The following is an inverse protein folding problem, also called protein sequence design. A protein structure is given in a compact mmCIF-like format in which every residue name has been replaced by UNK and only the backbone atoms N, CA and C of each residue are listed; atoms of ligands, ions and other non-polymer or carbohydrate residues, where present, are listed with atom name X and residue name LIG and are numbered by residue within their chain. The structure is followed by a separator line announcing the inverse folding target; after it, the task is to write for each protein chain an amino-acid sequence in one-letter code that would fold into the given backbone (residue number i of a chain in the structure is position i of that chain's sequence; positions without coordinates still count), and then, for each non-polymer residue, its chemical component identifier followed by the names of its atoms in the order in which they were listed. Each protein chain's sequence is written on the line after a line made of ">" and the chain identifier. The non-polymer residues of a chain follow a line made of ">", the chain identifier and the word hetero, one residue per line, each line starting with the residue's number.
data_IF_818330906908
#
_entry.id   IF_818330906908
#
_cell.length_a   1.000
_cell.length_b   1.000
_cell.length_c   1.000
_cell.angle_alpha   90.00
_cell.angle_beta   90.00
_cell.angle_gamma   90.00
#
_symmetry.space_group_name_H-M   'P 1'
#
loop_
_entity.id
_entity.type
_entity.pdbx_description
1 polymer ?
#
# COMPACT_ATOMS: atom_id res chain seq x y z
N UNK A 1 11.82 3.46 -18.35
CA UNK A 1 11.89 4.11 -17.26
C UNK A 1 11.08 3.18 -15.75
N UNK A 2 11.52 3.39 -14.62
CA UNK A 2 11.87 2.37 -13.14
C UNK A 2 9.93 3.00 -12.78
N UNK A 3 9.33 2.02 -12.67
CA UNK A 3 7.66 2.57 -12.19
C UNK A 3 8.12 3.36 -10.90
N UNK A 4 9.37 2.70 -10.36
CA UNK A 4 9.21 2.82 -9.34
C UNK A 4 10.17 4.98 -8.93
N UNK A 5 10.32 5.25 -10.15
CA UNK A 5 10.92 6.68 -10.41
C UNK A 5 9.68 7.60 -10.67
N UNK A 6 8.54 6.98 -11.51
CA UNK A 6 7.40 7.61 -11.85
C UNK A 6 6.77 8.02 -10.64
N UNK A 7 6.53 6.98 -9.42
CA UNK A 7 5.80 7.25 -8.14
C UNK A 7 5.93 8.68 -7.56
N UNK A 8 7.38 9.40 -8.10
CA UNK A 8 7.36 10.67 -6.85
C UNK A 8 6.80 11.99 -8.01
N UNK A 9 6.52 11.98 -8.91
CA UNK A 9 5.55 12.64 -9.57
C UNK A 9 4.26 12.81 -9.44
N UNK A 10 3.87 11.45 -9.05
CA UNK A 10 2.26 11.59 -8.66
C UNK A 10 1.91 12.47 -7.47
N UNK A 11 0.54 13.22 -7.36
CA UNK A 11 0.59 14.22 -6.58
C UNK A 11 -0.69 13.24 -5.72
N UNK A 12 -0.22 12.88 -4.64
CA UNK A 12 -1.36 11.85 -3.83
C UNK A 12 -1.97 12.96 -2.51
N UNK A 13 -3.23 13.30 -2.36
CA UNK A 13 -4.15 14.03 -1.46
C UNK A 13 -4.46 12.83 -0.10
N UNK A 14 -4.73 11.83 -0.62
CA UNK A 14 -5.41 10.88 0.54
C UNK A 14 -4.67 9.36 0.13
N UNK A 15 -4.66 8.66 1.33
CA UNK A 15 -3.97 7.68 1.23
C UNK A 15 -5.22 6.60 2.47
N UNK A 16 -5.85 5.71 1.55
CA UNK A 16 -6.67 4.41 1.72
C UNK A 16 -5.69 2.88 2.16
N UNK A 17 -5.28 2.93 3.45
CA UNK A 17 -4.59 1.57 3.88
C UNK A 17 -5.49 0.36 4.92
N UNK A 18 -4.74 -0.53 4.90
CA UNK A 18 -5.95 -1.15 5.95
C UNK A 18 -4.93 -0.97 7.48
N UNK A 19 -5.99 -1.55 8.01
CA UNK A 19 -5.96 -1.16 9.64
C UNK A 19 -4.95 -1.99 10.62
N UNK A 20 -4.41 -2.59 9.75
CA UNK A 20 -3.83 -3.61 10.81
C UNK A 20 -1.79 -3.32 10.35
N UNK A 21 -0.89 -4.00 11.45
CA UNK A 21 0.59 -2.43 11.19
C UNK A 21 0.80 -2.56 10.16
N UNK A 22 0.71 -3.58 9.12
CA UNK A 22 1.45 -3.42 7.62
C UNK A 22 0.94 -2.04 7.09
N UNK A 23 -0.49 -2.20 7.32
CA UNK A 23 -1.12 -1.04 6.84
C UNK A 23 -1.23 0.10 6.90
N UNK A 24 -1.15 0.55 8.48
CA UNK A 24 -0.95 1.44 9.21
C UNK A 24 0.88 2.22 9.39
N UNK A 25 1.80 1.23 9.04
CA UNK A 25 3.28 1.37 8.82
C UNK A 25 3.75 1.81 7.24
N UNK A 26 2.69 1.38 6.52
CA UNK A 26 2.43 1.20 4.73
C UNK A 26 2.31 2.77 4.38
N UNK A 27 1.28 3.70 5.37
CA UNK A 27 0.87 5.10 5.25
C UNK A 27 1.35 5.81 5.84
N UNK A 28 2.03 5.16 6.90
CA UNK A 28 3.04 6.59 7.55
C UNK A 28 4.47 6.51 6.91
N UNK A 29 4.68 5.65 5.74
CA UNK A 29 6.15 6.13 4.70
C UNK A 29 5.54 6.95 4.14
N UNK A 30 4.44 6.71 3.03
CA UNK A 30 4.16 7.36 2.42
C UNK A 30 3.66 8.86 2.36
N UNK A 31 3.62 9.14 3.89
CA UNK A 31 3.15 10.07 4.33
C UNK A 31 4.53 11.28 5.14
N UNK A 32 5.10 10.44 4.69
CA UNK A 32 6.97 11.13 4.55
C UNK A 32 7.14 12.03 3.32
N UNK A 33 6.72 11.11 2.20
CA UNK A 33 6.65 12.01 1.25
C UNK A 33 5.78 12.88 0.76
N UNK A 34 4.32 12.56 0.78
CA UNK A 34 3.28 13.65 0.85
C UNK A 34 2.41 13.70 2.20
N UNK A 35 3.02 14.73 2.42
CA UNK A 35 3.15 14.90 3.98
C UNK A 35 1.83 15.58 4.08
N UNK A 36 1.08 16.20 3.11
CA UNK A 36 -0.23 16.97 3.46
C UNK A 36 -0.93 15.50 3.24
N UNK A 37 -0.89 14.88 3.08
CA UNK A 37 -2.10 13.61 2.78
C UNK A 37 -3.05 13.19 3.43
N UNK A 38 -4.57 12.65 3.34
CA UNK A 38 -5.18 12.15 4.31
C UNK A 38 -5.00 11.29 4.53
N UNK A 39 -5.02 10.58 5.74
CA UNK A 39 -4.72 9.14 5.57
C UNK A 39 -6.19 8.36 6.23
N UNK A 40 -6.96 7.07 5.74
CA UNK A 40 -8.26 7.20 5.69
C UNK A 40 -7.68 5.05 5.78
N UNK A 41 -8.30 4.80 6.97
CA UNK A 41 -8.44 3.54 7.16
C UNK A 41 -9.25 2.58 6.85
N UNK A 42 -9.04 1.50 6.36
CA UNK A 42 -10.19 0.89 5.24
C UNK A 42 -10.06 -0.65 5.38
N UNK A 43 -10.77 -1.28 5.09
CA UNK A 43 -10.64 -3.23 5.27
C UNK A 43 -11.06 -3.37 3.80
N UNK A 44 -10.19 -4.35 3.24
CA UNK A 44 -11.09 -5.21 2.20
C UNK A 44 -12.07 -5.49 1.90
N UNK A 45 -12.77 -5.79 2.71
CA UNK A 45 -14.27 -5.97 2.40
C UNK A 45 -15.17 -4.50 2.51
N UNK A 46 -14.65 -3.52 2.68
CA UNK A 46 -14.95 -1.94 2.59
C UNK A 46 -14.73 -2.20 1.11
N UNK A 47 -13.93 -2.14 0.36
CA UNK A 47 -13.08 -1.64 -0.83
C UNK A 47 -14.34 -2.17 -1.79
N UNK A 48 -13.91 -3.86 -1.27
CA UNK A 48 -15.19 -4.59 -2.58
C UNK A 48 -16.19 -4.20 -2.66
N UNK A 49 -17.04 -3.75 -1.54
CA UNK A 49 -18.23 -3.46 -1.41
C UNK A 49 -18.44 -2.10 -1.68
N UNK A 50 -17.73 -1.33 -2.33
CA UNK A 50 -17.66 0.26 -2.97
C UNK A 50 -17.81 1.13 -1.52
N UNK A 51 -17.46 0.98 -0.64
CA UNK A 51 -17.85 1.88 0.53
C UNK A 51 -16.89 3.22 0.35
N UNK A 52 -15.95 3.02 -0.48
CA UNK A 52 -15.06 3.97 -0.71
C UNK A 52 -14.83 4.54 -2.16
N UNK A 53 -15.52 4.16 -3.06
CA UNK A 53 -15.97 4.35 -4.74
C UNK A 53 -16.38 5.78 -4.62
N UNK A 54 -16.49 6.97 -3.85
CA UNK A 54 -17.12 8.13 -4.20
C UNK A 54 -15.42 8.94 -3.93
N UNK A 55 -14.84 8.51 -3.04
CA UNK A 55 -13.69 9.32 -2.41
C UNK A 55 -12.20 8.79 -3.39
N UNK A 56 -12.16 7.72 -3.73
CA UNK A 56 -11.22 7.33 -4.64
C UNK A 56 -11.33 7.53 -5.73
N UNK A 57 -10.38 8.33 -6.01
CA UNK A 57 -9.65 9.23 -7.73
C UNK A 57 -8.25 9.10 -7.66
N UNK A 58 -7.64 10.05 -9.20
CA UNK A 58 -6.43 9.71 -9.01
C UNK A 58 -5.43 10.26 -7.74
N UNK A 59 -5.96 11.02 -7.16
CA UNK A 59 -5.04 11.36 -5.93
C UNK A 59 -5.06 10.82 -4.93
N UNK A 60 -5.63 9.56 -4.91
CA UNK A 60 -5.55 8.80 -3.73
C UNK A 60 -4.80 7.61 -4.21
N UNK A 61 -3.98 7.22 -3.06
CA UNK A 61 -3.23 5.87 -3.10
C UNK A 61 -3.64 4.75 -2.10
N UNK A 62 -4.05 3.63 -2.31
CA UNK A 62 -4.56 2.38 -1.71
C UNK A 62 -2.97 1.83 -1.57
N UNK A 63 -3.14 1.35 -0.11
CA UNK A 63 -2.26 0.50 0.32
C UNK A 63 -2.39 -0.84 1.13
N UNK A 64 -2.33 -1.48 0.77
CA UNK A 64 -2.29 -2.95 1.18
C UNK A 64 -3.55 -3.49 1.72
N UNK A 65 -4.41 -3.76 0.48
CA UNK A 65 -5.67 -3.45 0.08
C UNK A 65 -5.85 -3.52 -1.38
N UNK A 66 -7.22 -4.17 -1.80
CA UNK A 66 -7.20 -4.53 -3.37
C UNK A 66 -7.11 -3.09 -4.21
N UNK A 67 -6.91 -2.95 -5.37
CA UNK A 67 -6.86 -2.35 -6.17
C UNK A 67 -8.19 -1.51 -6.78
N UNK A 68 -8.14 -0.59 -6.61
CA UNK A 68 -9.41 -0.19 -7.04
C UNK A 68 -9.40 1.15 -8.73
N UNK A 69 -9.59 0.70 -9.18
CA UNK A 69 -9.51 1.18 -11.11
C UNK A 69 -9.50 2.61 -10.80
N UNK A 70 -10.00 3.42 -10.22
CA UNK A 70 -9.69 4.70 -9.83
C UNK A 70 -8.41 5.70 -9.68
N UNK A 71 -8.15 4.80 -8.62
CA UNK A 71 -7.08 5.43 -7.52
C UNK A 71 -5.81 5.47 -8.88
N UNK A 72 -5.12 6.16 -7.99
CA UNK A 72 -3.30 7.06 -8.97
C UNK A 72 -2.83 5.37 -8.57
N UNK A 73 -2.33 5.50 -7.30
CA UNK A 73 -1.42 4.58 -7.00
C UNK A 73 -2.06 3.35 -5.92
N UNK A 74 -1.68 2.01 -6.94
CA UNK A 74 -1.85 0.87 -5.52
C UNK A 74 -0.77 0.59 -5.22
N UNK A 75 -0.29 0.40 -3.74
CA UNK A 75 0.74 -0.46 -3.24
C UNK A 75 0.38 -1.83 -2.37
N UNK A 76 0.78 -2.81 -3.13
CA UNK A 76 0.79 -4.17 -2.90
C UNK A 76 1.33 -5.66 -2.42
N UNK A 77 1.14 -6.68 -1.62
CA UNK A 77 2.18 -7.86 -1.75
C UNK A 77 1.04 -9.09 -1.87
N UNK A 78 -0.09 -8.86 -1.52
CA UNK A 78 -1.42 -9.99 -1.46
C UNK A 78 -1.18 -10.62 -3.16
N UNK A 79 -0.75 -12.26 -3.16
CA UNK A 79 -1.22 -12.73 -4.18
C UNK A 79 -2.84 -12.77 -4.67
N UNK A 80 -3.51 -12.62 -3.86
CA UNK A 80 -5.08 -12.37 -4.62
C UNK A 80 -4.70 -11.12 -5.48
N UNK A 81 -4.40 -10.32 -4.86
CA UNK A 81 -4.67 -8.73 -5.16
C UNK A 81 -3.57 -8.65 -6.80
N UNK A 82 -2.66 -9.30 -7.05
CA UNK A 82 -1.47 -9.78 -7.88
C UNK A 82 -2.40 -8.87 -9.12
N UNK A 83 -1.74 -7.96 -10.09
CA UNK A 83 -1.91 -7.30 -11.21
C UNK A 83 -2.18 -8.06 -12.24
N UNK A 84 -3.22 -8.11 -13.20
CA UNK A 84 -2.89 -9.16 -14.42
C UNK A 84 -2.56 -8.06 -15.46
N UNK A 85 -1.69 -8.70 -16.53
CA UNK A 85 -1.05 -8.15 -17.56
C UNK A 85 -1.49 -7.49 -18.28
N UNK A 86 -1.28 -6.42 -18.72
CA UNK A 86 -1.65 -5.36 -19.34
C UNK A 86 -2.91 -4.90 -19.12
N UNK A 87 -2.91 -4.55 -17.80
CA UNK A 87 -4.01 -3.49 -16.73
C UNK A 87 -3.53 -2.65 -16.68
N UNK A 88 -4.72 -1.30 -17.39
CA UNK A 88 -4.44 0.44 -17.81
C UNK A 88 -4.80 0.60 -16.52
N UNK A 89 -4.83 1.46 -15.92
CA UNK A 89 -5.26 2.51 -15.10
C UNK A 89 -4.25 3.05 -14.03
N UNK A 90 -4.20 2.95 -12.77
CA UNK A 90 -3.52 3.62 -11.44
C UNK A 90 -1.77 2.97 -11.89
N UNK A 91 -0.99 3.62 -11.58
CA UNK A 91 0.08 2.95 -10.88
C UNK A 91 0.26 2.09 -10.06
N UNK A 92 0.83 0.46 -10.56
CA UNK A 92 0.55 -0.57 -9.32
C UNK A 92 1.88 -0.94 -9.36
N UNK A 93 2.33 -1.11 -7.50
CA UNK A 93 3.66 -1.59 -7.56
C UNK A 93 3.07 -2.57 -6.62
N UNK A 94 2.86 -3.77 -7.17
CA UNK A 94 3.14 -5.20 -6.52
C UNK A 94 4.27 -6.01 -6.77
N UNK A 95 4.70 -6.37 -5.49
CA UNK A 95 5.96 -7.07 -5.36
C UNK A 95 5.88 -8.23 -4.36
N UNK A 96 6.29 -9.56 -4.57
CA UNK A 96 6.57 -10.50 -4.19
C UNK A 96 7.59 -10.53 -2.48
N UNK A 97 6.38 -10.06 -1.67
CA UNK A 97 7.19 -9.43 -0.49
C UNK A 97 6.61 -9.87 0.94
N UNK A 98 7.58 -9.59 1.94
CA UNK A 98 6.92 -9.78 3.00
C UNK A 98 5.47 -9.10 3.87
N UNK A 99 5.87 -7.86 3.19
CA UNK A 99 4.39 -6.82 3.63
C UNK A 99 4.22 -5.76 2.74
N UNK A 100 3.47 -5.19 2.53
CA UNK A 100 3.57 -3.77 1.52
C UNK A 100 4.77 -2.40 2.11
N UNK A 101 4.88 -2.47 3.67
CA UNK A 101 5.32 -1.91 4.67
C UNK A 101 7.25 -1.93 3.94
N UNK A 102 7.07 -2.92 3.66
CA UNK A 102 8.59 -3.17 3.08
C UNK A 102 9.12 -2.58 1.31
N UNK A 103 8.09 -2.83 0.77
CA UNK A 103 7.53 -2.09 -0.43
C UNK A 103 7.68 -0.90 -0.57
N UNK A 104 6.93 -0.23 0.07
CA UNK A 104 7.05 1.45 0.41
C UNK A 104 8.36 1.62 1.26
N UNK A 105 9.11 0.85 1.90
CA UNK A 105 10.23 1.36 2.33
C UNK A 105 11.42 1.11 1.39
N UNK A 106 11.61 0.21 0.39
CA UNK A 106 12.43 0.02 -0.79
C UNK A 106 12.44 1.27 -1.70
N UNK A 107 10.84 1.88 -1.93
CA UNK A 107 10.75 2.46 -2.88
C UNK A 107 11.10 4.47 -2.27
N UNK A 108 10.85 4.56 -0.96
CA UNK A 108 10.57 5.70 -1.02
C UNK A 108 11.63 6.16 -0.14
N UNK A 109 13.00 5.00 0.38
CA UNK A 109 13.86 5.60 1.42
C UNK A 109 14.83 5.89 0.64
N UNK A 110 14.96 5.93 -0.70
CA UNK A 110 15.79 6.80 -1.88
C UNK A 110 15.55 8.06 -2.04
N UNK A 111 14.48 8.73 -1.35
CA UNK A 111 14.08 10.39 -1.58
C UNK A 111 13.95 10.94 -0.14
N UNK A 112 13.73 9.85 0.79
CA UNK A 112 12.93 10.25 2.43
C UNK A 112 13.63 9.82 3.23
N UNK A 113 14.29 10.34 4.48
CA UNK A 113 14.67 9.53 5.27
C UNK A 113 13.27 8.76 6.42
N UNK A 114 14.11 7.41 6.14
CA UNK A 114 13.17 6.19 6.68
C UNK A 114 14.26 5.21 7.99
N UNK A 115 15.08 5.87 8.17
CA UNK A 115 16.07 4.97 9.18
C UNK A 115 15.05 4.53 10.27
N UNK A 116 14.15 5.44 10.78
CA UNK A 116 13.38 5.59 11.97
C UNK A 116 12.68 4.00 11.97
N UNK A 117 12.09 3.73 10.87
CA UNK A 117 11.13 2.64 10.29
C UNK A 117 11.92 1.41 10.22
N UNK A 118 13.14 1.35 10.58
CA UNK A 118 14.20 -0.13 10.21
C UNK A 118 13.77 -1.00 11.14
N UNK A 119 13.60 -0.98 12.19
CA UNK A 119 13.48 -1.81 13.61
C UNK A 119 11.90 -2.13 13.49
N UNK A 120 11.06 -1.14 12.97
CA UNK A 120 9.61 -1.49 12.56
C UNK A 120 9.35 -2.58 11.71
N UNK A 121 9.78 -1.75 10.73
CA UNK A 121 9.55 -3.32 9.44
C UNK A 121 9.98 -4.09 9.44
N UNK A 122 10.92 -5.18 11.00
CA UNK A 122 11.19 -6.00 11.08
C UNK A 122 10.14 -7.16 12.00
N UNK A 123 9.32 -6.03 12.49
CA UNK A 123 8.22 -6.70 12.88
C UNK A 123 7.23 -6.96 12.28
N UNK A 124 6.91 -5.97 11.35
CA UNK A 124 5.72 -5.98 10.97
C UNK A 124 6.03 -7.40 8.95
N UNK A 125 7.31 -7.33 9.22
CA UNK A 125 7.45 -8.55 7.76
C UNK A 125 7.35 -9.93 8.50
N UNK A 126 7.78 -10.27 9.83
CA UNK A 126 7.56 -11.15 10.89
C UNK A 126 6.39 -11.36 11.35
N UNK A 127 5.14 -10.13 11.74
CA UNK A 127 4.19 -10.43 11.97
C UNK A 127 3.25 -10.74 10.48
N UNK A 128 3.19 -10.28 9.90
CA UNK A 128 2.45 -10.79 8.20
C UNK A 128 2.76 -11.95 7.56
N UNK A 129 4.27 -12.58 8.38
CA UNK A 129 4.47 -13.86 7.51
C UNK A 129 3.99 -15.03 8.41
N UNK A 130 3.87 -14.63 9.80
CA UNK A 130 3.44 -15.49 10.88
C UNK A 130 2.12 -15.78 10.54
N UNK A 131 1.52 -14.73 10.18
CA UNK A 131 -0.12 -14.43 10.19
C UNK A 131 -0.44 -15.47 8.95
N UNK A 132 0.49 -15.75 7.82
CA UNK A 132 0.31 -16.10 6.42
C UNK A 132 0.20 -18.22 7.01
N UNK A 133 1.02 -18.31 7.90
CA UNK A 133 1.37 -19.78 7.98
C UNK A 133 0.17 -20.05 9.12
N UNK A 134 0.05 -19.39 9.95
CA UNK A 134 -0.21 -19.61 11.53
C UNK A 134 -1.97 -19.32 11.36
N UNK A 135 -2.04 -18.87 10.65
CA UNK A 135 -3.79 -18.10 10.61
C UNK A 135 -4.93 -18.61 9.86
N UNK A 136 -5.41 -19.81 9.60
CA UNK A 136 -6.10 -20.35 8.66
C UNK A 136 -7.25 -19.38 8.74
N UNK A 137 -7.53 -18.16 8.98
CA UNK A 137 -8.29 -17.58 9.05
C UNK A 137 -8.84 -16.12 8.09
N UNK A 138 -10.24 -16.31 7.49
CA UNK A 138 -10.52 -15.58 6.29
C UNK A 138 -10.13 -13.96 6.26
N UNK A 139 -9.33 -14.10 6.83
CA UNK A 139 -8.70 -12.33 6.46
C UNK A 139 -8.82 -11.57 5.20
N UNK A 140 -8.67 -12.79 4.40
CA UNK A 140 -8.42 -12.14 2.59
C UNK A 140 -9.97 -12.35 2.52
#
# INVERSE_FOLDING_TARGET
>A
MDVAEDVFDLEIRRIVTDSDLDGVVTGAILRRWWTDAEVIFGHPGELRAGVFDEMIDRWTAICDLPMHRNCGLSIDHHQSNKPEEGVRGPMVIWRDSPSAARIAYDVFSKQVGLNDFQSLLAWVDKLDSCLLYTSPSPRD
#
